data_IF_964903032370
#
_entry.id   IF_964903032370
#
_cell.length_a   1.000
_cell.length_b   1.000
_cell.length_c   1.000
_cell.angle_alpha   90.00
_cell.angle_beta   90.00
_cell.angle_gamma   90.00
#
_symmetry.space_group_name_H-M   'P 1'
#
loop_
_entity.id
_entity.type
_entity.pdbx_description
1 polymer ?
#
# COMPACT_ATOMS: atom_id res chain seq x y z
N UNK A 1 17.50 15.42 -25.42
CA UNK A 1 16.96 14.37 -24.75
C UNK A 1 16.23 14.35 -23.84
N UNK A 2 15.08 15.31 -24.03
CA UNK A 2 14.31 15.56 -22.42
C UNK A 2 12.45 15.92 -23.03
N UNK A 3 12.38 15.26 -23.78
CA UNK A 3 10.94 15.14 -24.39
C UNK A 3 10.32 13.61 -24.02
N UNK A 4 11.16 12.30 -23.55
CA UNK A 4 10.03 11.11 -23.04
C UNK A 4 10.28 11.06 -21.59
N UNK A 5 10.57 11.73 -20.64
CA UNK A 5 10.46 11.85 -18.77
C UNK A 5 9.46 12.82 -18.94
N UNK A 6 8.95 13.63 -19.13
CA UNK A 6 8.10 14.62 -19.01
C UNK A 6 6.57 13.89 -19.36
N UNK A 7 6.48 13.16 -20.49
CA UNK A 7 5.55 12.10 -20.96
C UNK A 7 5.02 11.08 -19.39
N UNK A 8 6.07 10.28 -19.18
CA UNK A 8 6.14 9.31 -17.68
C UNK A 8 5.53 10.08 -16.67
N UNK A 9 6.00 11.46 -16.02
CA UNK A 9 5.40 12.33 -14.94
C UNK A 9 3.87 12.24 -15.20
N UNK A 10 3.36 12.46 -16.25
CA UNK A 10 1.94 13.23 -16.56
C UNK A 10 0.92 11.85 -16.46
N UNK A 11 1.94 10.37 -16.90
CA UNK A 11 1.08 9.27 -16.99
C UNK A 11 0.77 8.88 -15.50
N UNK A 12 2.17 9.18 -14.42
CA UNK A 12 1.56 8.85 -12.65
C UNK A 12 0.84 9.65 -12.49
N UNK A 13 0.67 10.90 -12.85
CA UNK A 13 -0.07 12.30 -12.11
C UNK A 13 -1.63 11.30 -12.75
N UNK A 14 -2.09 11.01 -13.87
CA UNK A 14 -3.13 10.76 -13.82
C UNK A 14 -3.67 9.68 -13.27
N UNK A 15 -2.99 9.02 -13.22
CA UNK A 15 -3.16 7.62 -12.89
C UNK A 15 -3.66 7.72 -10.75
N UNK A 16 -2.42 8.57 -10.61
CA UNK A 16 -2.85 9.34 -9.24
C UNK A 16 -4.44 9.99 -8.99
N UNK A 17 -4.86 10.69 -9.89
CA UNK A 17 -5.70 11.26 -9.48
C UNK A 17 -6.81 10.95 -10.43
N UNK A 18 -6.97 9.04 -10.81
CA UNK A 18 -8.05 8.56 -11.30
C UNK A 18 -7.96 7.95 -9.62
N UNK A 19 -6.82 7.24 -9.14
CA UNK A 19 -7.41 6.66 -7.87
C UNK A 19 -7.96 7.22 -6.93
N UNK A 20 -7.53 8.84 -6.93
CA UNK A 20 -8.61 9.40 -5.47
C UNK A 20 -9.90 9.96 -6.41
N UNK A 21 -10.30 9.71 -7.32
CA UNK A 21 -12.10 9.56 -8.00
C UNK A 21 -12.53 8.57 -7.55
N UNK A 22 -11.74 7.42 -7.37
CA UNK A 22 -12.46 6.13 -6.63
C UNK A 22 -12.81 5.78 -5.61
N UNK A 23 -12.06 6.76 -4.62
CA UNK A 23 -12.44 6.55 -3.07
C UNK A 23 -13.93 7.41 -2.75
N UNK A 24 -15.44 7.30 -3.34
CA UNK A 24 -16.02 8.01 -3.18
C UNK A 24 -16.91 6.81 -2.06
N UNK A 25 -16.02 6.21 -0.92
CA UNK A 25 -17.48 5.61 -0.46
C UNK A 25 -16.86 5.66 1.27
N UNK A 26 -17.83 6.52 1.59
CA UNK A 26 -18.20 7.18 3.37
C UNK A 26 -17.76 8.49 2.99
N UNK A 27 -18.67 9.20 3.76
CA UNK A 27 -17.68 10.84 3.91
C UNK A 27 -16.65 10.68 4.99
N UNK A 28 -15.22 11.18 4.89
CA UNK A 28 -14.59 10.82 5.91
C UNK A 28 -14.21 12.90 6.37
N UNK A 29 -14.13 12.47 7.49
CA UNK A 29 -14.52 14.05 7.72
C UNK A 29 -13.81 15.01 7.31
N UNK A 30 -13.52 16.53 7.39
CA UNK A 30 -13.36 17.22 6.62
C UNK A 30 -11.59 17.54 6.67
N UNK A 31 -11.18 17.04 8.13
CA UNK A 31 -10.30 16.75 8.62
C UNK A 31 -9.10 15.52 8.51
N UNK A 32 -9.82 14.36 7.93
CA UNK A 32 -9.15 12.88 7.82
C UNK A 32 -9.27 12.67 6.05
N UNK A 33 -8.22 12.04 5.89
CA UNK A 33 -7.97 11.28 4.29
C UNK A 33 -8.12 10.03 4.71
N UNK A 34 -8.11 9.45 3.19
CA UNK A 34 -8.03 7.44 3.04
C UNK A 34 -7.05 7.82 2.04
N UNK A 35 -6.31 6.85 1.83
CA UNK A 35 -4.85 6.60 0.80
C UNK A 35 -4.69 5.05 0.72
N UNK A 36 -4.59 4.94 -0.44
CA UNK A 36 -4.51 3.02 -0.89
C UNK A 36 -3.19 3.33 -1.85
N UNK A 37 -2.27 2.69 -1.55
CA UNK A 37 -1.46 1.83 -2.71
C UNK A 37 -1.38 0.48 -2.67
N UNK A 38 -1.55 -0.31 -4.02
CA UNK A 38 -1.45 -1.75 -4.21
C UNK A 38 0.57 -2.27 -4.70
N UNK A 39 0.92 -3.64 -4.24
CA UNK A 39 2.19 -4.12 -4.59
C UNK A 39 1.87 -4.92 -5.42
N UNK A 40 2.84 -5.63 -6.60
CA UNK A 40 2.97 -6.87 -6.39
C UNK A 40 4.17 -7.61 -5.84
N UNK A 41 4.05 -8.37 -5.73
CA UNK A 41 5.01 -9.68 -5.40
C UNK A 41 5.56 -10.59 -7.00
N UNK A 42 6.56 -10.70 -7.11
CA UNK A 42 7.33 -12.03 -7.73
C UNK A 42 6.57 -13.24 -7.01
N UNK A 43 6.45 -14.07 -7.47
CA UNK A 43 5.78 -15.52 -7.04
C UNK A 43 6.71 -16.46 -6.03
N UNK A 44 7.88 -16.29 -6.23
CA UNK A 44 9.28 -16.33 -5.62
C UNK A 44 9.47 -15.05 -4.12
N UNK A 45 8.84 -14.05 -4.32
CA UNK A 45 9.34 -13.06 -3.71
C UNK A 45 8.62 -13.00 -2.54
N UNK A 46 9.32 -13.03 -0.96
CA UNK A 46 8.52 -13.04 0.28
C UNK A 46 8.75 -11.99 0.68
N UNK A 47 9.71 -10.93 0.54
CA UNK A 47 10.22 -9.60 1.24
C UNK A 47 9.75 -8.73 0.18
N UNK A 48 9.84 -7.40 1.01
CA UNK A 48 10.35 -6.06 0.03
C UNK A 48 11.00 -5.55 -0.46
N UNK A 49 11.47 -5.63 -1.92
CA UNK A 49 12.48 -5.53 -2.56
C UNK A 49 12.98 -3.90 -2.58
N UNK A 50 14.03 -3.50 -3.14
CA UNK A 50 14.08 -2.08 -3.71
C UNK A 50 13.16 -1.26 -4.12
N UNK A 51 12.37 -2.01 -5.29
CA UNK A 51 11.70 -1.05 -5.63
C UNK A 51 10.34 -0.73 -5.34
N UNK A 52 9.19 -1.97 -4.18
CA UNK A 52 8.45 -1.73 -3.49
C UNK A 52 9.14 -0.47 -2.32
N UNK A 53 10.35 -0.74 -1.61
CA UNK A 53 10.62 0.30 -1.29
C UNK A 53 10.93 1.79 -1.70
N UNK A 54 11.02 2.12 -3.13
CA UNK A 54 11.15 3.10 -3.17
C UNK A 54 9.40 3.46 -3.93
N UNK A 55 8.62 2.76 -4.06
CA UNK A 55 7.33 3.18 -4.01
C UNK A 55 6.55 3.59 -2.61
N UNK A 56 6.73 2.50 -2.19
CA UNK A 56 6.31 2.91 -0.60
C UNK A 56 6.86 4.29 -0.43
N UNK A 57 8.09 4.60 -0.56
CA UNK A 57 8.45 6.00 0.11
C UNK A 57 8.01 7.28 -0.26
N UNK A 58 7.62 7.31 -1.69
CA UNK A 58 6.76 8.18 -2.58
C UNK A 58 5.56 8.16 -2.11
N UNK A 59 5.13 6.69 -2.06
CA UNK A 59 3.16 7.49 -1.39
C UNK A 59 3.10 8.22 -0.03
N UNK A 60 4.22 7.22 0.98
CA UNK A 60 3.90 8.22 1.92
C UNK A 60 4.88 9.96 1.96
N UNK A 61 5.27 10.17 1.33
CA UNK A 61 5.28 11.48 1.30
C UNK A 61 5.13 11.88 0.32
N UNK A 62 4.18 11.66 -0.48
CA UNK A 62 2.70 12.18 -1.28
C UNK A 62 1.35 12.40 -0.15
N UNK A 63 1.72 11.66 1.03
CA UNK A 63 0.53 12.05 2.23
C UNK A 63 0.10 12.98 2.50
N UNK A 64 -0.28 14.02 3.01
CA UNK A 64 -0.69 15.56 3.25
C UNK A 64 0.23 14.88 5.05
N UNK A 65 1.08 15.69 5.45
CA UNK A 65 1.35 16.25 6.99
C UNK A 65 0.48 15.47 7.66
N UNK A 66 0.47 14.94 8.43
CA UNK A 66 -0.80 14.14 9.57
C UNK A 66 0.07 14.01 10.69
N UNK A 67 -0.35 14.60 11.81
CA UNK A 67 -0.02 13.92 13.31
C UNK A 67 -0.17 12.48 13.55
N UNK A 68 -0.88 11.65 12.86
CA UNK A 68 -1.54 10.24 13.18
C UNK A 68 -2.07 10.12 12.48
N UNK A 69 -1.40 8.25 11.88
CA UNK A 69 -1.71 7.77 10.64
C UNK A 69 -1.98 6.30 11.18
N UNK A 70 -3.18 5.76 10.72
CA UNK A 70 -2.93 4.45 10.91
C UNK A 70 -2.65 3.44 9.64
N UNK A 71 -2.47 2.96 9.89
CA UNK A 71 -1.78 1.74 8.40
C UNK A 71 -2.68 0.05 8.56
N UNK A 72 -3.15 0.56 7.46
CA UNK A 72 -3.79 -1.01 7.44
C UNK A 72 -3.07 -1.86 6.32
N UNK A 73 -2.22 -3.14 5.99
CA UNK A 73 -1.47 -3.36 5.30
C UNK A 73 -2.11 -5.16 5.13
N UNK A 74 -2.83 -5.45 4.17
CA UNK A 74 -3.37 -6.57 3.07
C UNK A 74 -2.91 -7.44 2.36
N UNK A 75 -2.43 -8.61 2.62
CA UNK A 75 -1.68 -9.49 1.79
C UNK A 75 -2.73 -10.39 1.24
N UNK A 76 -2.46 -11.12 0.06
CA UNK A 76 -2.71 -11.65 -0.41
C UNK A 76 -1.98 -13.20 -1.00
N UNK A 77 -2.76 -14.77 -0.73
CA UNK A 77 -2.15 -15.24 -1.22
C UNK A 77 -1.28 -15.33 -2.28
N UNK A 78 -0.09 -16.47 -2.36
CA UNK A 78 1.07 -16.40 -3.02
C UNK A 78 0.26 -17.58 -4.00
N UNK A 79 -0.55 -18.66 -3.87
CA UNK A 79 -1.25 -19.20 -4.69
C UNK A 79 -2.58 -19.54 -4.42
N UNK A 80 -3.54 -20.33 -5.14
CA UNK A 80 -4.65 -21.25 -4.85
C UNK A 80 -4.51 -22.15 -4.42
N UNK A 81 -3.62 -23.36 -4.59
CA UNK A 81 -3.59 -24.47 -4.46
C UNK A 81 -2.84 -25.26 -3.28
N UNK A 82 -1.97 -24.22 -2.74
CA UNK A 82 -1.17 -24.64 -1.16
C UNK A 82 -1.37 -24.03 -0.32
N UNK A 83 -2.70 -24.25 0.52
CA UNK A 83 -3.18 -23.20 1.84
C UNK A 83 -2.08 -23.22 2.58
N UNK A 84 -1.16 -23.93 3.17
CA UNK A 84 -0.10 -23.73 4.25
C UNK A 84 1.05 -22.99 3.87
N UNK A 85 1.42 -23.32 2.66
CA UNK A 85 2.51 -22.67 1.93
C UNK A 85 2.00 -21.56 2.12
N UNK A 86 0.89 -20.88 1.31
CA UNK A 86 0.24 -19.39 1.09
C UNK A 86 0.32 -18.69 1.62
N UNK A 87 -0.38 -19.19 3.33
CA UNK A 87 -0.36 -18.43 4.97
C UNK A 87 0.95 -18.31 4.75
N UNK A 88 1.98 -19.18 4.92
CA UNK A 88 3.52 -18.50 5.58
C UNK A 88 3.91 -17.65 4.82
N UNK A 89 3.79 -17.98 3.16
CA UNK A 89 4.47 -16.65 2.68
C UNK A 89 3.88 -15.74 2.48
N UNK A 90 2.11 -15.25 2.60
CA UNK A 90 2.13 -14.07 3.22
C UNK A 90 2.18 -13.41 4.38
N UNK A 91 2.32 -14.40 5.09
CA UNK A 91 2.90 -13.79 6.83
C UNK A 91 4.03 -13.11 6.23
N UNK A 92 5.14 -13.86 5.67
CA UNK A 92 6.66 -13.48 5.64
C UNK A 92 6.45 -11.72 4.93
N UNK A 93 5.79 -11.84 4.31
CA UNK A 93 5.49 -10.32 3.14
C UNK A 93 4.71 -9.59 4.18
N UNK A 94 3.50 -9.95 4.77
CA UNK A 94 3.03 -8.84 6.06
C UNK A 94 4.32 -8.09 7.19
N UNK A 95 4.59 -9.50 7.58
CA UNK A 95 6.05 -8.88 8.37
C UNK A 95 7.26 -8.15 7.66
N UNK A 96 7.35 -8.78 6.54
CA UNK A 96 8.45 -7.69 5.71
C UNK A 96 7.88 -6.21 5.70
N UNK A 97 6.86 -6.59 5.17
CA UNK A 97 6.03 -4.75 4.64
C UNK A 97 5.79 -3.84 6.32
N UNK A 98 5.20 -4.54 7.53
CA UNK A 98 5.31 -3.97 8.58
C UNK A 98 6.84 -3.23 9.41
N UNK A 99 7.93 -4.21 9.13
CA UNK A 99 8.80 -3.34 9.84
C UNK A 99 9.43 -2.34 9.07
N UNK A 100 9.23 -2.11 7.78
CA UNK A 100 9.52 -1.03 6.97
C UNK A 100 8.43 0.25 7.10
N UNK A 101 7.06 -0.30 7.31
CA UNK A 101 6.35 0.66 7.48
C UNK A 101 6.37 1.49 8.60
N UNK A 102 6.38 0.51 9.62
CA UNK A 102 7.06 0.87 10.96
C UNK A 102 7.91 2.23 11.82
N UNK A 103 8.19 2.94 10.60
CA UNK A 103 9.15 4.15 10.64
C UNK A 103 7.85 5.24 9.99
N UNK A 104 7.00 5.24 9.65
CA UNK A 104 5.62 5.85 8.90
C UNK A 104 4.65 6.47 10.56
N UNK A 105 4.71 4.57 11.00
CA UNK A 105 3.47 4.63 11.98
C UNK A 105 3.43 4.01 13.15
N UNK A 106 2.92 3.95 14.02
CA UNK A 106 3.32 2.71 15.24
C UNK A 106 1.84 1.77 15.61
N UNK A 107 0.85 2.36 14.76
CA UNK A 107 -0.54 1.76 14.73
C UNK A 107 -0.51 1.01 13.03
N UNK A 108 -0.14 -0.30 12.72
CA UNK A 108 -0.33 -1.04 12.06
C UNK A 108 -0.85 -2.44 11.85
N UNK A 109 -2.07 -2.04 11.35
CA UNK A 109 -3.01 -3.64 11.44
C UNK A 109 -2.52 -4.31 10.65
N UNK A 110 -2.45 -5.59 10.17
CA UNK A 110 -2.14 -6.59 9.32
C UNK A 110 -3.68 -8.14 9.45
N UNK A 111 -3.74 -8.01 7.80
CA UNK A 111 -4.31 -8.29 7.54
C UNK A 111 -4.32 -9.14 6.26
N UNK A 112 -4.62 -10.67 6.27
CA UNK A 112 -4.97 -11.51 5.26
C UNK A 112 -6.14 -11.94 4.32
N UNK A 113 -5.84 -11.43 3.53
CA UNK A 113 -7.38 -11.26 2.59
C UNK A 113 -7.28 -11.86 1.22
N UNK A 114 -8.18 -13.45 1.20
CA UNK A 114 -7.95 -13.92 -0.26
C UNK A 114 -8.44 -13.47 -1.20
N UNK A 115 -9.27 -12.66 -1.13
CA UNK A 115 -9.76 -11.96 -2.38
C UNK A 115 -9.23 -11.16 -2.95
N UNK A 116 -8.31 -10.73 -2.58
CA UNK A 116 -7.32 -10.24 -3.75
C UNK A 116 -6.44 -11.11 -4.62
N UNK A 117 -5.84 -10.14 -5.78
CA UNK A 117 -5.51 -10.72 -6.86
C UNK A 117 -3.87 -11.48 -5.69
N UNK A 118 -3.63 -12.79 -6.47
CA UNK A 118 -2.42 -13.42 -6.21
C UNK A 118 -1.54 -12.75 -5.95
N UNK A 119 -0.76 -12.91 -4.98
CA UNK A 119 0.99 -12.46 -5.19
C UNK A 119 0.58 -10.70 -4.99
N UNK A 120 -0.37 -10.06 -4.34
CA UNK A 120 -0.80 -8.43 -4.33
C UNK A 120 -0.67 -8.32 -2.56
N UNK A 121 -0.46 -7.22 -2.73
CA UNK A 121 -0.58 -6.78 -1.13
C UNK A 121 -1.05 -5.36 -1.60
N UNK A 122 -1.81 -4.54 -0.25
CA UNK A 122 -2.32 -3.22 -0.74
C UNK A 122 -2.36 -2.71 0.86
N UNK A 123 -1.71 -1.39 1.14
CA UNK A 123 -1.48 -0.64 2.14
C UNK A 123 -2.53 0.47 1.69
N UNK A 124 -2.94 0.43 3.00
CA UNK A 124 -3.96 1.52 3.19
C UNK A 124 -3.48 1.97 4.11
N UNK A 125 -3.58 3.47 3.75
CA UNK A 125 -2.95 4.53 4.77
C UNK A 125 -4.09 5.70 5.38
N UNK A 126 -4.81 5.80 6.52
CA UNK A 126 -6.03 6.58 7.08
C UNK A 126 -5.19 7.85 8.23
N UNK A 127 -5.13 9.14 7.30
CA UNK A 127 -4.46 10.09 8.29
C UNK A 127 -5.97 11.07 8.65
N UNK A 128 -4.88 12.34 9.67
CA UNK A 128 -6.30 12.69 10.10
C UNK A 128 -5.96 13.47 11.73
N UNK A 129 -6.59 14.51 12.09
CA UNK A 129 -7.02 15.51 13.16
C UNK A 129 -7.30 14.38 13.88
N UNK A 130 -8.27 13.59 14.01
CA UNK A 130 -9.37 12.79 14.67
C UNK A 130 -9.36 11.10 14.45
N UNK A 131 -7.63 10.98 13.76
CA UNK A 131 -7.55 9.56 13.69
C UNK A 131 -7.43 8.57 15.65
N UNK A 132 -7.97 7.81 16.24
CA UNK A 132 -7.62 7.28 17.19
C UNK A 132 -7.66 6.11 16.63
#
# INVERSE_FOLDING_TARGET
MEKKQAHSTQQLSDVIEKMNQAENALPISKDMYRRQLSISFNQQELQVNTQHRQVIDLFFKSLPESQRLNIIISVAPSSAGEPFKTLNDSWSRLQSLKAILAQYSKEIELIYQPELDLDSATIHAVGGKNVQ
#
